data_IF_797265481521
#
_entry.id   IF_797265481521
#
_cell.length_a   1.000
_cell.length_b   1.000
_cell.length_c   1.000
_cell.angle_alpha   90.00
_cell.angle_beta   90.00
_cell.angle_gamma   90.00
#
_symmetry.space_group_name_H-M   'P 1'
#
loop_
_entity.id
_entity.type
_entity.pdbx_description
1 polymer ?
#
# COMPACT_ATOMS: atom_id res chain seq x y z
N UNK A 1 24.31 -19.03 14.17
CA UNK A 1 23.74 -20.67 14.13
C UNK A 1 22.37 -20.60 13.73
N UNK A 2 21.91 -21.02 12.46
CA UNK A 2 20.76 -20.61 11.94
C UNK A 2 19.94 -21.82 12.90
N UNK A 3 18.84 -21.64 13.90
CA UNK A 3 17.82 -22.19 14.20
C UNK A 3 17.24 -22.84 13.13
N UNK A 4 17.45 -23.88 13.22
CA UNK A 4 15.85 -24.63 11.98
C UNK A 4 15.49 -24.87 12.69
N UNK A 5 13.60 -24.49 12.33
CA UNK A 5 12.69 -25.32 13.03
C UNK A 5 12.43 -26.48 12.98
N UNK A 6 12.87 -27.23 13.66
CA UNK A 6 12.19 -28.97 13.68
C UNK A 6 10.95 -29.20 13.70
N UNK A 7 9.73 -28.96 12.74
CA UNK A 7 8.17 -29.39 12.87
C UNK A 7 8.45 -30.37 13.77
N UNK A 8 8.25 -30.77 14.87
CA UNK A 8 8.15 -32.37 15.57
C UNK A 8 6.84 -33.07 14.69
N UNK A 9 7.33 -34.11 14.46
CA UNK A 9 6.23 -35.38 13.50
C UNK A 9 5.28 -35.68 13.84
N UNK A 10 4.40 -34.75 14.38
CA UNK A 10 3.20 -35.18 15.03
C UNK A 10 2.10 -34.50 13.59
N UNK A 11 2.35 -34.70 12.59
CA UNK A 11 2.03 -34.38 11.45
C UNK A 11 -0.13 -34.01 11.60
N UNK A 12 -0.16 -32.59 11.76
CA UNK A 12 -1.43 -32.28 11.89
C UNK A 12 -1.81 -32.28 10.44
N UNK A 13 -2.65 -33.30 10.49
CA UNK A 13 -3.53 -33.21 9.07
C UNK A 13 -4.04 -32.17 8.48
N UNK A 14 -3.24 -31.43 6.90
CA UNK A 14 -3.57 -30.12 6.74
C UNK A 14 -4.89 -29.91 6.56
N UNK A 15 -5.42 -28.99 7.19
CA UNK A 15 -6.88 -28.66 7.23
C UNK A 15 -7.39 -28.58 6.15
N UNK A 16 -8.47 -29.13 6.16
CA UNK A 16 -9.85 -29.01 4.78
C UNK A 16 -9.93 -27.87 4.05
N UNK A 17 -9.64 -27.24 3.12
CA UNK A 17 -10.05 -25.59 2.65
C UNK A 17 -11.00 -24.92 3.22
N UNK A 18 -12.23 -25.85 3.43
CA UNK A 18 -13.54 -25.37 4.12
C UNK A 18 -13.50 -25.20 5.27
N UNK A 19 -12.31 -25.51 6.15
CA UNK A 19 -12.49 -25.32 7.54
C UNK A 19 -11.25 -24.28 7.30
N UNK A 20 -10.67 -24.00 6.53
CA UNK A 20 -9.17 -22.76 6.37
C UNK A 20 -10.50 -22.00 6.20
N UNK A 21 -11.28 -21.73 5.14
CA UNK A 21 -11.85 -20.42 4.94
C UNK A 21 -13.14 -20.36 5.85
N UNK A 22 -13.70 -20.82 6.35
CA UNK A 22 -14.70 -21.07 8.00
C UNK A 22 -13.88 -19.90 9.54
N UNK A 23 -12.62 -20.73 8.85
CA UNK A 23 -11.65 -19.92 10.23
C UNK A 23 -11.11 -18.62 9.99
N UNK A 24 -10.79 -18.15 8.19
CA UNK A 24 -10.51 -16.77 8.01
C UNK A 24 -11.60 -15.88 8.11
N UNK A 25 -12.88 -16.36 7.30
CA UNK A 25 -14.19 -15.90 7.51
C UNK A 25 -14.54 -15.06 8.85
N UNK A 26 -14.13 -16.22 9.84
CA UNK A 26 -15.00 -15.84 11.47
C UNK A 26 -13.69 -14.69 11.89
N UNK A 27 -12.38 -14.71 11.46
CA UNK A 27 -11.29 -13.93 11.89
C UNK A 27 -11.42 -12.61 11.26
N UNK A 28 -11.89 -12.48 9.84
CA UNK A 28 -11.30 -11.29 9.51
C UNK A 28 -12.01 -10.41 8.96
N UNK A 29 -13.33 -11.03 8.71
CA UNK A 29 -14.98 -10.69 8.46
C UNK A 29 -15.81 -10.18 9.48
N UNK A 30 -15.79 -9.29 10.05
CA UNK A 30 -17.18 -8.81 10.56
C UNK A 30 -18.71 -9.21 10.28
N UNK A 31 -19.28 -9.76 10.87
CA UNK A 31 -21.10 -10.01 10.44
C UNK A 31 -21.67 -8.28 10.04
N UNK A 32 -21.47 -7.49 10.82
CA UNK A 32 -21.73 -5.91 10.16
C UNK A 32 -20.66 -4.95 9.54
N UNK A 33 -20.69 -5.16 7.93
CA UNK A 33 -20.27 -3.96 7.54
C UNK A 33 -21.26 -2.89 7.00
N UNK A 34 -20.16 -1.51 6.32
CA UNK A 34 -21.26 -0.49 5.74
C UNK A 34 -21.86 -1.02 4.41
N UNK A 35 -21.18 -1.31 4.07
CA UNK A 35 -21.24 -1.97 2.40
C UNK A 35 -20.67 -3.33 2.12
N UNK A 36 -21.32 -3.83 0.51
CA UNK A 36 -20.76 -4.86 0.27
C UNK A 36 -19.22 -5.12 -0.25
N UNK A 37 -18.78 -3.52 -0.93
CA UNK A 37 -17.26 -3.47 -1.37
C UNK A 37 -16.31 -3.70 0.45
N UNK A 38 -16.94 -3.26 1.38
CA UNK A 38 -16.50 -3.24 2.85
C UNK A 38 -16.19 -4.63 3.09
N UNK A 39 -16.84 -5.26 3.05
CA UNK A 39 -16.91 -6.88 3.01
C UNK A 39 -16.19 -7.64 1.98
N UNK A 40 -15.94 -7.09 0.53
CA UNK A 40 -14.71 -7.52 0.06
C UNK A 40 -13.56 -7.42 0.14
N UNK A 41 -13.48 -5.84 0.56
CA UNK A 41 -11.79 -5.50 1.50
C UNK A 41 -11.75 -6.27 2.31
N UNK A 42 -12.27 -6.87 3.31
CA UNK A 42 -12.13 -7.54 4.58
C UNK A 42 -11.87 -9.49 3.76
N UNK A 43 -12.47 -9.83 2.88
CA UNK A 43 -12.06 -10.77 2.07
C UNK A 43 -10.58 -11.06 1.76
N UNK A 44 -10.75 -10.09 1.05
CA UNK A 44 -9.12 -9.82 0.30
C UNK A 44 -8.17 -9.70 1.38
N UNK A 45 -8.51 -9.00 2.80
CA UNK A 45 -7.47 -9.55 3.66
C UNK A 45 -6.94 -10.72 3.96
N UNK A 46 -8.49 -11.51 4.35
CA UNK A 46 -8.47 -12.91 4.72
C UNK A 46 -7.44 -13.71 3.54
N UNK A 47 -7.98 -13.24 2.28
CA UNK A 47 -6.94 -14.44 0.94
C UNK A 47 -5.68 -13.52 0.97
N UNK A 48 -4.92 -12.32 1.42
CA UNK A 48 -3.52 -12.30 1.77
C UNK A 48 -3.50 -13.17 2.46
N UNK A 49 -3.84 -13.33 3.69
CA UNK A 49 -3.55 -14.17 4.83
C UNK A 49 -3.48 -15.59 4.28
N UNK A 50 -4.29 -16.08 3.58
CA UNK A 50 -4.73 -17.60 3.19
C UNK A 50 -3.13 -17.66 2.03
N UNK A 51 -2.60 -16.93 1.22
CA UNK A 51 -1.42 -16.93 0.58
C UNK A 51 -0.27 -16.67 1.10
N UNK A 52 -0.29 -15.61 2.04
CA UNK A 52 0.99 -15.21 2.68
C UNK A 52 1.75 -16.57 4.30
N UNK A 53 0.09 -17.17 4.38
CA UNK A 53 0.40 -17.69 6.05
C UNK A 53 0.14 -19.19 5.70
N UNK A 54 -1.37 -19.36 5.54
CA UNK A 54 -1.43 -21.08 5.25
C UNK A 54 -1.04 -21.38 3.85
N UNK A 55 -0.91 -20.77 2.93
CA UNK A 55 -0.39 -21.65 1.66
C UNK A 55 1.29 -21.76 1.78
N UNK A 56 1.81 -21.25 2.82
CA UNK A 56 3.39 -21.36 3.20
C UNK A 56 3.54 -22.55 4.16
N UNK A 57 2.63 -22.47 4.71
CA UNK A 57 2.45 -23.78 5.91
C UNK A 57 1.77 -25.43 5.40
N UNK A 58 1.19 -25.14 4.20
CA UNK A 58 0.12 -26.13 3.65
C UNK A 58 0.61 -26.09 2.40
N UNK A 59 1.26 -26.53 1.35
CA UNK A 59 1.46 -26.01 0.33
C UNK A 59 0.93 -26.61 -0.70
N UNK A 60 -0.07 -27.87 -0.12
CA UNK A 60 -0.99 -28.54 -0.91
C UNK A 60 -2.12 -28.11 -1.00
N UNK A 61 -2.54 -26.63 -0.08
CA UNK A 61 -4.27 -25.97 -0.40
C UNK A 61 -3.99 -25.33 -1.53
N UNK A 62 -4.78 -25.30 -2.55
CA UNK A 62 -4.99 -24.69 -3.65
C UNK A 62 -4.67 -23.54 -4.12
N UNK A 63 -3.65 -23.28 -5.39
CA UNK A 63 -3.74 -21.47 -5.94
C UNK A 63 -4.94 -21.36 -6.01
N UNK A 64 -5.24 -20.25 -5.39
CA UNK A 64 -6.82 -19.50 -5.61
C UNK A 64 -6.24 -17.77 -6.01
N UNK A 65 -6.80 -17.79 -6.61
CA UNK A 65 -7.08 -15.97 -7.59
C UNK A 65 -8.21 -15.42 -6.68
N UNK A 66 -7.82 -14.28 -5.98
CA UNK A 66 -9.08 -13.74 -5.55
C UNK A 66 -10.76 -13.98 -5.77
N UNK A 67 -11.09 -13.95 -7.25
CA UNK A 67 -12.18 -13.98 -7.06
C UNK A 67 -12.82 -15.75 -6.98
N UNK A 68 -11.51 -16.46 -7.14
CA UNK A 68 -11.47 -17.76 -7.10
C UNK A 68 -11.83 -18.02 -5.55
N UNK A 69 -11.22 -17.80 -4.98
CA UNK A 69 -11.24 -17.29 -3.05
C UNK A 69 -13.03 -16.90 -2.85
N UNK A 70 -12.99 -15.63 -3.49
CA UNK A 70 -14.50 -15.46 -3.06
C UNK A 70 -15.36 -15.94 -3.45
N UNK A 71 -15.67 -16.85 -4.08
CA UNK A 71 -16.34 -18.07 -4.86
C UNK A 71 -16.51 -19.20 -3.45
N UNK A 72 -15.22 -19.70 -3.42
CA UNK A 72 -15.12 -20.47 -2.28
C UNK A 72 -15.40 -20.76 -1.66
N UNK A 73 -15.47 -18.72 -0.97
CA UNK A 73 -16.46 -18.76 0.42
C UNK A 73 -17.79 -18.90 0.39
N UNK A 74 -18.24 -18.15 -1.03
CA UNK A 74 -19.62 -17.94 -1.20
C UNK A 74 -20.43 -19.51 -1.14
N UNK A 75 -19.85 -20.65 -1.91
CA UNK A 75 -20.67 -22.00 -1.52
C UNK A 75 -19.63 -22.67 0.11
N UNK A 76 -18.83 -22.49 0.71
CA UNK A 76 -17.99 -23.37 1.18
C UNK A 76 -18.29 -22.62 2.73
N UNK A 77 -18.82 -21.35 3.11
CA UNK A 77 -19.03 -20.65 3.97
C UNK A 77 -20.68 -20.58 4.20
N UNK A 78 -21.66 -20.99 5.09
CA UNK A 78 -22.89 -20.99 4.98
C UNK A 78 -23.37 -19.81 5.55
N UNK A 79 -22.89 -18.82 6.12
CA UNK A 79 -22.93 -17.72 6.85
C UNK A 79 -22.75 -16.34 5.61
N UNK A 80 -22.34 -17.48 4.48
CA UNK A 80 -21.83 -15.93 3.28
C UNK A 80 -22.63 -16.11 2.67
N UNK A 81 -24.36 -16.68 2.71
CA UNK A 81 -25.52 -16.22 1.48
C UNK A 81 -25.49 -15.22 0.92
N UNK A 82 -24.98 -14.03 1.66
CA UNK A 82 -25.05 -12.51 0.50
C UNK A 82 -23.98 -12.61 -0.45
N UNK A 83 -22.80 -13.44 -0.62
CA UNK A 83 -22.04 -13.33 -1.34
C UNK A 83 -22.23 -14.43 -2.60
N UNK A 84 -23.36 -15.46 -2.24
CA UNK A 84 -23.71 -16.38 -3.17
C UNK A 84 -24.83 -15.51 -3.94
N UNK A 85 -25.66 -14.65 -3.27
CA UNK A 85 -26.35 -14.54 -3.97
C UNK A 85 -25.95 -12.87 -5.11
N UNK A 86 -25.25 -12.25 -4.65
CA UNK A 86 -24.51 -11.39 -5.22
C UNK A 86 -23.58 -12.17 -6.56
N UNK A 87 -22.79 -13.40 -6.29
CA UNK A 87 -22.03 -14.01 -7.55
C UNK A 87 -23.37 -14.89 -8.29
N UNK A 88 -25.31 -15.04 -8.12
CA UNK A 88 -25.68 -15.44 -9.02
C UNK A 88 -26.46 -14.39 -10.20
N UNK A 89 -26.50 -13.35 -9.33
CA UNK A 89 -26.70 -12.19 -10.11
C UNK A 89 -25.75 -11.23 -11.09
N UNK A 90 -24.73 -11.26 -10.41
CA UNK A 90 -23.13 -10.41 -11.37
C UNK A 90 -22.23 -11.75 -11.47
N UNK A 91 -21.99 -11.47 -12.99
CA UNK A 91 -20.66 -11.92 -13.28
C UNK A 91 -19.28 -12.01 -12.81
N UNK A 92 -18.21 -13.05 -12.33
CA UNK A 92 -17.42 -12.46 -11.58
C UNK A 92 -16.53 -11.54 -12.03
N UNK A 93 -15.80 -11.32 -13.38
CA UNK A 93 -15.61 -10.29 -14.24
C UNK A 93 -16.41 -9.15 -13.91
N UNK A 94 -17.13 -8.48 -13.65
CA UNK A 94 -18.26 -7.49 -13.36
C UNK A 94 -17.76 -6.91 -11.71
N UNK A 95 -18.11 -8.05 -11.30
CA UNK A 95 -17.76 -8.02 -9.56
C UNK A 95 -16.35 -7.43 -9.32
N UNK A 96 -15.68 -8.09 -10.10
CA UNK A 96 -14.07 -7.80 -9.66
C UNK A 96 -13.84 -6.37 -10.26
N UNK A 97 -14.20 -6.09 -11.41
CA UNK A 97 -14.40 -4.51 -12.05
C UNK A 97 -14.45 -3.96 -11.27
N UNK A 98 -16.02 -3.73 -10.43
CA UNK A 98 -16.86 -2.88 -9.54
C UNK A 98 -15.88 -2.66 -8.37
N UNK A 99 -15.23 -3.58 -8.02
CA UNK A 99 -14.29 -3.83 -6.69
C UNK A 99 -13.33 -3.13 -6.60
N UNK A 100 -12.54 -3.35 -8.14
CA UNK A 100 -10.93 -2.72 -8.27
C UNK A 100 -11.34 -0.85 -8.55
N UNK A 101 -12.51 -0.39 -8.98
CA UNK A 101 -12.53 0.79 -9.24
C UNK A 101 -13.41 1.55 -8.04
N UNK A 102 -13.83 0.64 -7.16
CA UNK A 102 -13.75 1.07 -5.49
C UNK A 102 -12.80 1.33 -4.88
N UNK A 103 -11.93 0.18 -4.96
CA UNK A 103 -10.66 0.64 -4.57
C UNK A 103 -9.57 1.64 -5.06
N UNK A 104 -10.05 2.22 -5.81
CA UNK A 104 -9.12 3.15 -6.87
C UNK A 104 -9.95 4.42 -6.04
N UNK A 105 -10.83 4.33 -5.24
CA UNK A 105 -11.81 5.85 -4.86
C UNK A 105 -11.53 5.85 -3.60
N UNK A 106 -10.76 4.51 -3.16
CA UNK A 106 -10.44 5.04 -1.58
C UNK A 106 -9.69 5.87 -1.14
N UNK A 107 -9.64 7.02 -0.15
CA UNK A 107 -8.93 7.77 0.04
C UNK A 107 -7.19 7.09 0.67
N UNK A 108 -6.50 8.05 0.59
CA UNK A 108 -4.71 7.11 0.71
C UNK A 108 -4.15 8.18 1.55
N UNK A 109 -3.22 8.19 2.90
CA UNK A 109 -3.14 8.60 3.58
C UNK A 109 -1.68 8.38 3.64
N UNK A 110 0.04 9.35 3.82
CA UNK A 110 0.98 9.28 4.13
C UNK A 110 2.00 10.57 4.54
N UNK A 111 2.48 10.45 4.60
CA UNK A 111 3.74 11.15 4.96
C UNK A 111 4.98 11.91 3.94
N UNK A 112 5.21 13.01 4.21
CA UNK A 112 6.55 13.91 3.64
C UNK A 112 7.50 13.79 5.05
N UNK A 113 8.71 13.14 4.53
CA UNK A 113 9.42 12.93 5.88
C UNK A 113 10.93 13.90 5.45
N UNK A 114 11.43 14.30 6.25
CA UNK A 114 12.58 16.09 6.22
C UNK A 114 13.37 15.75 7.04
N UNK A 115 14.42 15.99 6.76
CA UNK A 115 15.90 16.03 7.39
C UNK A 115 15.65 16.65 8.46
N UNK A 116 16.71 16.67 9.75
CA UNK A 116 16.99 17.71 10.30
C UNK A 116 17.51 19.34 9.98
N UNK A 117 18.05 19.47 8.45
CA UNK A 117 18.33 20.68 8.05
C UNK A 117 17.30 20.90 6.75
N UNK A 118 15.98 19.93 6.81
CA UNK A 118 14.67 20.53 5.67
C UNK A 118 15.55 21.06 4.32
N UNK A 119 16.45 19.58 3.67
CA UNK A 119 17.13 20.08 2.22
C UNK A 119 16.80 18.98 1.80
N UNK A 120 16.20 17.49 2.68
CA UNK A 120 16.00 16.60 1.70
C UNK A 120 14.66 15.69 1.68
N UNK A 121 14.07 14.97 1.17
CA UNK A 121 13.13 14.34 1.67
C UNK A 121 12.87 13.03 1.54
N UNK A 122 12.24 12.08 1.82
CA UNK A 122 12.72 10.48 1.81
C UNK A 122 11.34 10.10 0.95
N UNK A 123 12.01 9.52 -0.10
CA UNK A 123 11.14 8.80 -1.15
C UNK A 123 11.20 7.21 -1.53
N UNK A 124 10.65 6.94 -2.01
CA UNK A 124 10.38 5.37 -2.58
C UNK A 124 10.23 5.15 -3.46
N UNK A 125 10.24 4.04 -4.00
CA UNK A 125 10.28 3.35 -5.01
C UNK A 125 9.11 1.76 -5.06
N UNK A 126 7.99 1.90 -5.51
CA UNK A 126 7.50 0.15 -5.50
C UNK A 126 8.23 -0.46 -6.90
N UNK A 127 8.28 -1.84 -6.52
CA UNK A 127 8.44 -2.65 -6.96
C UNK A 127 8.46 -2.65 -8.22
N UNK A 128 6.89 -1.92 -8.83
CA UNK A 128 6.26 -2.43 -9.80
C UNK A 128 6.79 -0.89 -10.83
N UNK A 129 7.42 0.02 -10.03
CA UNK A 129 7.41 1.45 -11.03
C UNK A 129 9.06 1.60 -10.55
N UNK A 130 9.37 2.32 -11.84
CA UNK A 130 10.57 3.48 -11.18
C UNK A 130 10.17 4.97 -10.70
N UNK A 131 9.09 5.34 -10.58
CA UNK A 131 8.97 6.45 -10.26
C UNK A 131 9.12 6.05 -8.46
N UNK A 132 9.61 7.77 -8.46
CA UNK A 132 9.59 8.14 -6.62
C UNK A 132 8.20 8.64 -6.26
N UNK A 133 8.06 8.30 -5.29
CA UNK A 133 7.28 8.92 -4.52
C UNK A 133 7.03 9.09 -2.80
N UNK A 134 6.08 9.55 -2.33
CA UNK A 134 6.06 9.48 -0.85
C UNK A 134 5.46 8.03 -0.08
N UNK A 135 5.58 7.69 1.05
CA UNK A 135 4.73 6.52 1.46
C UNK A 135 3.71 7.23 1.76
N UNK A 136 2.72 6.01 1.52
CA UNK A 136 1.47 6.06 1.97
C UNK A 136 0.36 4.99 1.17
N UNK A 137 -0.53 4.78 2.09
CA UNK A 137 -1.63 3.69 1.52
C UNK A 137 -3.52 4.10 1.82
N UNK A 138 -3.78 3.16 1.98
CA UNK A 138 -5.71 3.39 1.54
C UNK A 138 -5.93 3.36 2.99
N UNK A 139 -6.86 3.94 3.30
CA UNK A 139 -7.66 4.23 4.75
C UNK A 139 -8.18 3.15 4.89
N UNK A 140 -8.06 2.64 6.34
CA UNK A 140 -9.13 1.51 6.93
C UNK A 140 -10.46 2.06 7.07
N UNK A 141 -11.30 0.98 6.98
CA UNK A 141 -12.93 1.73 7.25
C UNK A 141 -12.96 2.46 9.07
N UNK A 142 -13.29 3.25 9.18
CA UNK A 142 -13.40 4.31 9.63
C UNK A 142 -11.99 4.51 10.72
N UNK A 143 -11.12 4.86 10.62
CA UNK A 143 -10.01 4.77 10.26
C UNK A 143 -9.67 6.78 10.44
N UNK A 144 -8.91 7.06 11.69
CA UNK A 144 -8.73 8.30 11.87
C UNK A 144 -7.27 8.71 10.37
N UNK A 145 -7.56 9.64 9.82
CA UNK A 145 -6.14 10.07 8.81
C UNK A 145 -5.14 9.86 9.28
N UNK A 146 -5.10 10.39 10.36
CA UNK A 146 -3.00 10.82 10.87
C UNK A 146 -2.87 9.16 11.15
N UNK A 147 -3.64 8.36 11.74
CA UNK A 147 -3.73 7.33 12.19
C UNK A 147 -2.92 6.33 11.04
N UNK A 148 -4.18 6.53 9.90
CA UNK A 148 -3.91 6.13 8.39
C UNK A 148 -2.53 6.23 8.04
N UNK A 149 -1.90 7.32 7.85
CA UNK A 149 -0.83 7.87 7.39
C UNK A 149 0.36 7.49 8.57
N UNK A 150 0.08 7.31 9.70
CA UNK A 150 1.52 6.54 10.45
C UNK A 150 1.86 5.15 10.01
N UNK A 151 0.53 4.76 10.59
CA UNK A 151 0.34 2.36 9.96
C UNK A 151 0.92 2.73 8.59
N UNK A 152 0.82 3.33 7.66
CA UNK A 152 0.88 3.07 6.04
C UNK A 152 2.78 3.68 6.10
N UNK A 153 3.12 4.85 6.11
CA UNK A 153 4.50 5.07 6.35
C UNK A 153 4.64 3.68 7.40
N UNK A 154 4.96 3.50 8.86
CA UNK A 154 5.58 2.66 9.03
C UNK A 154 5.06 1.34 8.39
N UNK A 155 4.17 0.48 7.95
CA UNK A 155 4.37 -0.53 6.95
C UNK A 155 5.46 -0.32 5.59
N UNK A 156 5.48 0.45 4.96
CA UNK A 156 6.41 0.80 3.82
C UNK A 156 7.95 1.02 4.03
N UNK A 157 8.03 1.49 5.32
CA UNK A 157 9.52 2.23 5.39
C UNK A 157 9.91 1.33 6.75
N UNK A 158 9.24 1.04 7.75
CA UNK A 158 9.57 0.55 9.22
C UNK A 158 9.74 1.67 9.89
N UNK A 159 9.44 2.90 9.69
CA UNK A 159 9.37 3.75 10.95
C UNK A 159 7.95 4.26 11.52
N UNK A 160 8.30 4.43 12.90
CA UNK A 160 6.90 5.65 13.16
C UNK A 160 7.20 6.83 13.10
N UNK A 161 6.37 7.77 12.50
CA UNK A 161 6.60 8.63 12.03
C UNK A 161 5.69 10.22 13.22
N UNK A 162 4.56 9.05 13.87
CA UNK A 162 4.20 9.65 14.63
C UNK A 162 4.64 11.01 15.79
N UNK A 163 6.16 10.70 16.47
CA UNK A 163 6.48 11.79 16.73
C UNK A 163 6.99 13.10 16.23
N UNK A 164 7.31 13.24 14.99
CA UNK A 164 7.57 13.78 13.69
C UNK A 164 6.50 14.54 13.46
N UNK A 165 5.47 13.92 13.47
CA UNK A 165 4.73 14.40 12.62
C UNK A 165 3.73 15.91 12.93
N UNK A 166 3.77 16.71 11.95
CA UNK A 166 3.12 18.23 12.21
C UNK A 166 1.57 17.96 11.11
N UNK A 167 0.64 18.03 12.42
CA UNK A 167 -0.78 17.87 11.91
C UNK A 167 -1.56 19.20 11.05
N UNK A 168 -1.01 20.33 11.27
CA UNK A 168 -1.13 21.37 10.39
C UNK A 168 -0.67 21.54 8.66
N UNK A 169 -1.46 22.08 8.31
CA UNK A 169 -1.40 22.27 6.66
C UNK A 169 -0.93 20.81 5.68
N UNK A 170 -1.74 20.13 6.01
CA UNK A 170 -1.76 18.46 5.31
C UNK A 170 -1.44 19.19 4.41
N UNK A 171 -0.49 18.39 3.10
CA UNK A 171 -1.00 18.56 1.14
C UNK A 171 -1.94 17.68 0.60
N UNK A 172 -2.91 18.50 0.17
CA UNK A 172 -3.75 17.08 -0.67
C UNK A 172 -3.82 17.53 -2.17
N UNK A 173 -3.98 16.19 -2.44
CA UNK A 173 -4.06 15.95 -4.10
C UNK A 173 -5.02 15.08 -4.50
N UNK A 174 -5.50 15.28 -5.90
CA UNK A 174 -6.31 14.36 -6.41
C UNK A 174 -5.79 13.47 -7.69
N UNK A 175 -5.14 12.06 -7.71
CA UNK A 175 -4.53 11.46 -8.04
C UNK A 175 -5.28 10.34 -8.60
N UNK A 176 -5.63 10.33 -10.19
CA UNK A 176 -6.86 10.40 -10.90
C UNK A 176 -8.40 10.38 -10.03
N UNK A 177 -9.18 9.31 -9.97
CA UNK A 177 -10.44 9.23 -8.37
C UNK A 177 -9.73 9.55 -7.34
N UNK A 178 -8.51 9.15 -7.03
CA UNK A 178 -8.36 8.83 -6.09
C UNK A 178 -7.91 10.47 -4.82
N UNK A 179 -8.44 10.53 -3.52
CA UNK A 179 -7.78 11.31 -2.72
C UNK A 179 -6.54 11.01 -2.13
N UNK A 180 -5.73 11.78 -2.32
CA UNK A 180 -4.45 11.60 -1.57
C UNK A 180 -3.82 12.68 -0.76
N UNK A 181 -3.48 12.56 0.80
CA UNK A 181 -2.99 13.06 1.91
C UNK A 181 -1.93 12.94 2.04
N UNK A 182 -1.06 13.78 2.31
CA UNK A 182 0.43 13.85 3.07
C UNK A 182 0.44 14.66 4.45
N UNK A 183 0.98 14.05 5.36
CA UNK A 183 1.00 15.11 6.34
C UNK A 183 2.78 14.75 6.70
N UNK A 184 3.26 16.47 6.72
CA UNK A 184 4.39 16.64 6.71
C UNK A 184 5.06 16.07 8.29
N UNK A 185 6.29 15.39 8.20
CA UNK A 185 7.43 14.97 9.40
C UNK A 185 8.99 15.45 8.95
N UNK A 186 9.18 16.56 10.51
CA UNK A 186 10.66 16.63 10.01
C UNK A 186 11.47 16.26 11.57
N UNK A 187 12.62 16.73 11.06
CA UNK A 187 13.63 16.29 12.45
C UNK A 187 14.35 15.20 11.97
N UNK A 188 14.46 14.08 11.03
CA UNK A 188 14.27 12.84 11.12
C UNK A 188 16.25 12.36 10.08
N UNK A 189 17.30 12.14 11.26
CA UNK A 189 18.21 12.02 11.19
C UNK A 189 18.62 11.20 9.18
N UNK A 190 19.03 11.54 8.82
CA UNK A 190 19.49 11.03 7.41
C UNK A 190 20.03 9.87 7.15
N UNK A 191 21.10 9.11 8.85
CA UNK A 191 21.29 7.96 9.23
C UNK A 191 20.54 7.09 9.63
N UNK A 192 18.74 7.42 9.71
CA UNK A 192 17.74 6.74 10.32
C UNK A 192 17.92 5.43 9.27
N UNK A 193 17.75 4.26 9.22
CA UNK A 193 18.06 3.23 8.84
C UNK A 193 16.60 2.55 8.71
N UNK A 194 16.03 2.80 7.28
CA UNK A 194 14.58 2.32 6.70
C UNK A 194 14.54 1.06 6.32
N UNK A 195 13.51 0.39 6.51
CA UNK A 195 13.50 -1.32 6.13
C UNK A 195 12.09 -1.46 6.18
N UNK A 196 11.02 -1.81 4.87
CA UNK A 196 10.08 -1.85 5.32
C UNK A 196 9.67 -3.62 5.49
N UNK A 197 8.47 -3.42 6.33
CA UNK A 197 7.67 -4.30 6.98
C UNK A 197 6.88 -5.59 5.86
N UNK A 198 6.43 -4.40 4.87
CA UNK A 198 5.66 -5.31 3.59
C UNK A 198 6.88 -5.83 2.68
N UNK A 199 6.56 -7.47 1.69
CA UNK A 199 7.51 -7.82 0.92
C UNK A 199 7.08 -7.36 0.37
N UNK A 200 8.20 -7.01 -0.85
CA UNK A 200 7.76 -6.90 -2.27
C UNK A 200 6.89 -5.50 -2.97
N UNK A 201 6.49 -5.05 -1.84
CA UNK A 201 6.01 -3.65 -2.13
C UNK A 201 7.13 -2.48 -2.43
N UNK A 202 7.80 -2.15 -1.56
CA UNK A 202 8.98 -1.23 -1.79
C UNK A 202 10.48 -1.78 -1.92
N UNK A 203 10.52 -0.95 -3.34
CA UNK A 203 12.07 -1.83 -4.28
C UNK A 203 13.32 -0.89 -3.40
N UNK A 204 12.96 0.54 -3.79
CA UNK A 204 13.97 1.59 -2.91
C UNK A 204 13.59 2.42 -1.85
N UNK A 205 14.33 2.87 -0.87
CA UNK A 205 13.95 3.99 -0.18
C UNK A 205 15.72 5.11 -0.34
N UNK A 206 15.10 6.36 -0.61
CA UNK A 206 16.44 6.83 -0.40
C UNK A 206 15.94 8.51 -0.18
N UNK A 207 16.94 9.24 0.72
CA UNK A 207 17.11 10.60 0.39
C UNK A 207 17.14 11.11 -0.36
N UNK A 208 16.16 11.96 -0.97
CA UNK A 208 16.26 12.60 -2.15
C UNK A 208 16.29 14.38 -2.01
N UNK A 209 17.63 14.83 -2.19
CA UNK A 209 17.69 16.81 -2.06
C UNK A 209 16.43 17.31 -3.09
N UNK A 210 15.96 18.48 -2.19
CA UNK A 210 14.42 19.17 -2.84
C UNK A 210 15.10 20.53 -4.30
N UNK A 211 16.38 20.15 -3.99
CA UNK A 211 16.48 20.99 -5.10
C UNK A 211 16.73 20.11 -6.59
N UNK A 212 17.69 18.99 -6.30
CA UNK A 212 17.51 17.86 -7.12
C UNK A 212 16.02 17.37 -7.66
N UNK A 213 15.14 17.30 -6.71
CA UNK A 213 13.83 16.89 -7.33
C UNK A 213 13.38 18.00 -8.24
N UNK A 214 13.55 19.71 -7.83
CA UNK A 214 13.26 20.39 -8.44
C UNK A 214 13.80 20.54 -9.64
N UNK A 215 14.96 20.37 -9.95
CA UNK A 215 15.66 20.36 -10.98
C UNK A 215 15.06 19.36 -12.34
N UNK A 216 14.62 17.87 -11.41
CA UNK A 216 14.26 16.60 -12.21
C UNK A 216 12.94 17.04 -12.88
N UNK A 217 12.35 17.44 -12.27
CA UNK A 217 10.84 18.12 -12.68
C UNK A 217 10.71 18.69 -13.62
N UNK A 218 11.33 19.98 -13.37
CA UNK A 218 11.50 21.46 -15.02
C UNK A 218 12.39 20.51 -16.29
N UNK A 219 13.44 19.66 -15.54
CA UNK A 219 13.68 18.48 -17.14
C UNK A 219 12.39 17.54 -17.34
N UNK A 220 11.89 17.35 -16.88
CA UNK A 220 10.64 16.61 -17.47
C UNK A 220 11.38 14.98 -17.37
N UNK A 221 11.97 14.90 -16.48
CA UNK A 221 12.23 13.17 -16.32
C UNK A 221 11.11 12.69 -15.41
N UNK A 222 10.77 11.25 -16.53
CA UNK A 222 9.81 10.38 -16.35
C UNK A 222 9.81 9.39 -14.96
N UNK A 223 11.12 9.80 -13.82
CA UNK A 223 11.32 8.59 -12.27
C UNK A 223 11.09 9.89 -11.62
N UNK A 224 10.51 11.10 -11.93
CA UNK A 224 10.31 12.00 -10.87
C UNK A 224 9.00 12.77 -11.37
N UNK A 225 8.14 12.27 -12.55
CA UNK A 225 6.93 12.90 -12.76
C UNK A 225 6.00 12.94 -11.48
N UNK A 226 5.47 11.75 -11.10
CA UNK A 226 4.92 11.57 -9.37
C UNK A 226 5.01 13.43 -8.60
N UNK A 227 6.19 13.84 -8.68
CA UNK A 227 6.22 14.96 -8.16
C UNK A 227 5.80 16.46 -8.58
N UNK A 228 4.82 17.38 -8.06
CA UNK A 228 4.39 18.05 -9.11
C UNK A 228 4.59 19.65 -8.64
N UNK A 229 4.28 20.74 -9.52
CA UNK A 229 4.52 22.21 -8.85
C UNK A 229 3.96 22.39 -7.72
N UNK A 230 2.41 21.99 -7.24
CA UNK A 230 1.60 21.92 -6.03
C UNK A 230 2.61 21.36 -4.89
N UNK A 231 2.96 20.20 -5.20
CA UNK A 231 3.80 19.40 -3.72
C UNK A 231 5.23 19.92 -3.80
N UNK A 232 6.03 20.23 -4.89
CA UNK A 232 7.32 20.96 -4.30
C UNK A 232 7.05 22.37 -3.71
N UNK A 233 6.02 23.16 -4.43
CA UNK A 233 5.64 24.64 -3.40
C UNK A 233 5.27 24.22 -2.08
N UNK A 234 4.53 23.24 -2.20
CA UNK A 234 4.04 23.16 -0.34
C UNK A 234 5.38 22.61 0.18
N UNK A 235 6.12 21.90 0.34
CA UNK A 235 7.57 21.77 0.62
C UNK A 235 8.59 22.91 0.60
N UNK A 236 8.16 23.55 -0.03
CA UNK A 236 9.25 24.54 -0.31
C UNK A 236 8.70 25.87 0.83
N UNK A 237 6.82 25.46 0.94
CA UNK A 237 6.52 26.07 1.83
C UNK A 237 6.50 26.09 2.72
N UNK A 238 6.68 24.95 3.90
CA UNK A 238 6.98 24.49 4.78
C UNK A 238 8.08 24.88 5.29
N UNK A 239 9.10 24.33 4.25
CA UNK A 239 11.08 24.86 4.54
C UNK A 239 10.89 25.95 4.58
N UNK A 240 10.17 26.92 4.62
CA UNK A 240 10.58 28.59 4.82
C UNK A 240 9.99 28.72 6.33
N UNK A 241 8.31 28.11 6.34
CA UNK A 241 8.12 28.57 7.29
C UNK A 241 8.74 28.65 9.12
N UNK A 242 9.32 26.71 8.79
CA UNK A 242 10.40 26.08 9.91
C UNK A 242 11.31 26.95 9.80
N UNK A 243 11.63 27.50 9.35
CA UNK A 243 13.41 28.58 8.87
C UNK A 243 12.83 29.79 9.10
N UNK A 244 11.74 30.15 9.09
CA UNK A 244 11.27 32.01 9.62
C UNK A 244 11.66 32.48 8.11
N UNK A 245 11.67 32.21 6.92
CA UNK A 245 11.64 32.64 5.94
C UNK A 245 10.59 33.08 4.69
N UNK A 246 11.05 33.99 3.97
CA UNK A 246 10.28 33.74 3.02
C UNK A 246 10.30 32.50 1.86
N UNK A 247 9.13 32.14 1.05
CA UNK A 247 9.58 30.53 0.04
C UNK A 247 9.48 31.30 -0.79
N UNK A 248 10.84 30.62 -1.51
CA UNK A 248 11.25 30.87 -3.03
C UNK A 248 9.98 29.38 -3.77
N UNK A 249 8.85 30.32 -4.25
CA UNK A 249 8.37 29.46 -4.98
C UNK A 249 8.50 28.91 -6.56
N UNK A 250 8.70 27.44 -6.86
CA UNK A 250 8.67 27.04 -7.66
C UNK A 250 7.44 27.41 -9.58
N UNK A 251 7.54 28.53 -9.96
CA UNK A 251 6.83 28.46 -10.98
C UNK A 251 7.38 28.29 -12.48
N UNK A 252 6.30 27.08 -12.71
CA UNK A 252 6.53 26.07 -14.07
C UNK A 252 6.04 26.90 -15.38
N UNK A 253 6.70 27.30 -16.48
CA UNK A 253 5.91 27.90 -17.61
C UNK A 253 5.11 27.03 -18.08
N UNK A 254 3.66 27.24 -18.38
CA UNK A 254 3.02 26.14 -18.66
C UNK A 254 1.75 25.37 -18.01
N UNK A 255 1.04 25.11 -17.53
CA UNK A 255 -0.21 24.28 -16.79
C UNK A 255 0.52 22.88 -16.89
N UNK A 256 0.79 22.51 -15.95
CA UNK A 256 1.16 20.72 -16.06
C UNK A 256 -0.06 19.83 -16.08
N UNK A 257 -0.60 19.77 -17.67
CA UNK A 257 -1.90 18.94 -17.98
C UNK A 257 -1.73 17.63 -16.46
N UNK A 258 -2.62 17.46 -15.68
CA UNK A 258 -2.42 16.24 -15.00
C UNK A 258 -2.85 15.51 -16.11
N UNK A 259 -1.93 14.56 -15.74
CA UNK A 259 -1.70 13.35 -17.07
C UNK A 259 -2.59 12.03 -16.06
N UNK A 260 -3.51 12.00 -17.14
CA UNK A 260 -4.53 11.32 -16.33
C UNK A 260 -4.00 9.65 -16.15
N UNK A 261 -3.37 9.02 -15.18
CA UNK A 261 -2.88 8.23 -14.65
C UNK A 261 -3.34 7.27 -14.81
N UNK A 262 -3.99 6.44 -15.95
CA UNK A 262 -4.38 4.77 -15.97
C UNK A 262 -3.54 3.69 -14.82
N UNK A 263 -4.16 3.24 -13.73
CA UNK A 263 -3.23 2.59 -12.97
C UNK A 263 -3.51 1.18 -13.97
N UNK A 264 -3.93 1.03 -15.26
CA UNK A 264 -4.44 -0.38 -15.89
C UNK A 264 -3.33 -0.70 -16.56
N UNK A 265 -2.49 -1.32 -15.69
CA UNK A 265 -1.86 -2.90 -16.29
C UNK A 265 -0.96 -3.70 -14.95
N UNK A 266 -1.77 -5.18 -15.18
CA UNK A 266 -0.78 -6.44 -14.85
C UNK A 266 -0.31 -6.45 -13.83
N UNK A 267 -1.32 -6.91 -13.03
CA UNK A 267 -1.14 -8.14 -11.76
C UNK A 267 -0.76 -9.59 -12.33
N UNK A 268 -0.90 -10.30 -13.41
CA UNK A 268 -0.75 -11.81 -13.55
C UNK A 268 0.70 -11.99 -13.77
N UNK A 269 1.57 -11.07 -14.56
CA UNK A 269 2.93 -11.56 -15.32
C UNK A 269 4.20 -11.58 -14.09
N UNK A 270 3.78 -10.63 -13.66
CA UNK A 270 4.56 -10.25 -11.98
C UNK A 270 4.36 -11.11 -10.83
N UNK A 271 3.10 -11.73 -10.55
CA UNK A 271 2.80 -12.49 -9.38
C UNK A 271 3.80 -13.67 -9.79
N UNK A 272 3.86 -14.82 -11.09
CA UNK A 272 4.77 -15.90 -11.22
C UNK A 272 5.94 -15.63 -11.66
N UNK A 273 6.63 -14.52 -11.50
CA UNK A 273 8.08 -13.89 -11.42
C UNK A 273 8.63 -14.15 -9.77
N UNK A 274 7.68 -13.22 -9.19
CA UNK A 274 7.65 -13.06 -7.69
C UNK A 274 8.02 -14.57 -7.19
N UNK A 275 7.07 -15.69 -7.52
CA UNK A 275 6.60 -16.41 -6.55
C UNK A 275 8.41 -17.70 -7.14
N UNK A 276 8.55 -17.55 -8.48
CA UNK A 276 9.89 -18.06 -8.83
C UNK A 276 11.01 -18.00 -8.02
N UNK A 277 11.08 -17.00 -7.19
CA UNK A 277 12.38 -15.95 -6.59
C UNK A 277 12.49 -16.13 -5.35
N UNK A 278 11.39 -16.29 -4.49
CA UNK A 278 10.87 -16.32 -3.19
C UNK A 278 11.45 -17.73 -2.66
N UNK A 279 10.76 -19.02 -3.25
CA UNK A 279 11.74 -19.78 -2.81
C UNK A 279 13.15 -20.09 -2.90
N UNK A 280 14.06 -19.39 -3.84
CA UNK A 280 15.69 -19.54 -3.56
C UNK A 280 16.45 -18.97 -2.21
N UNK A 281 15.60 -18.04 -1.64
CA UNK A 281 16.34 -17.54 -0.16
C UNK A 281 15.82 -17.81 0.70
N UNK A 282 14.84 -18.51 1.50
CA UNK A 282 14.98 -19.35 2.50
C UNK A 282 14.58 -18.22 3.74
N UNK A 283 13.82 -17.22 3.60
CA UNK A 283 13.80 -16.14 4.97
C UNK A 283 12.35 -15.98 4.36
N UNK A 284 11.58 -16.57 5.33
CA UNK A 284 9.89 -16.33 4.71
C UNK A 284 9.17 -15.87 6.61
N UNK A 285 9.15 -14.52 6.92
CA UNK A 285 8.03 -13.89 7.62
C UNK A 285 7.91 -12.09 6.91
N UNK A 286 6.26 -11.66 6.96
CA UNK A 286 6.37 -10.32 7.14
C UNK A 286 7.01 -10.00 8.35
#
# INVERSE_FOLDING_TARGET
MKRIFEFSSNAVSPPTLSKVLQLLILEFVPDKLPSFNDKLLMIEEAWWYYIDVYRLLYPELPRLEFIDFVKQIAFCVPTQSLLQNELNTTSPDILLSDFNNFKSTIPCYGAILMDEDLQHVLAVQAFRTTRWGFPKGKMKIKEDPVVCAVREVEEEIGFNVLPFLVKENPIEIIMGKKKVTYFFCHHIPLTTPFHPKTRMEIHKIAWLDIDDITREVIAKNPDFNFFNQLMINAMLTFVARQKGIEPKLLVLDTPCNSSYFSENSFGMEYFSKLYTNAFKTGSLHR
#
